data_IF_531963372422
#
_entry.id   IF_531963372422
#
_cell.length_a   1.000
_cell.length_b   1.000
_cell.length_c   1.000
_cell.angle_alpha   90.00
_cell.angle_beta   90.00
_cell.angle_gamma   90.00
#
_symmetry.space_group_name_H-M   'P 1'
#
loop_
_entity.id
_entity.type
_entity.pdbx_description
1 polymer ?
#
# COMPACT_ATOMS: atom_id res chain seq x y z
N UNK A 1 -14.06 6.23 -0.37
CA UNK A 1 -14.87 5.16 -1.60
C UNK A 1 -14.51 3.99 -1.56
N UNK A 2 -13.20 3.51 -2.28
CA UNK A 2 -12.62 2.20 -2.61
C UNK A 2 -12.63 1.07 -1.59
N UNK A 3 -12.04 1.88 -0.36
CA UNK A 3 -12.11 0.90 0.98
C UNK A 3 -13.31 0.36 1.74
N UNK A 4 -14.64 0.56 1.04
CA UNK A 4 -15.80 0.86 2.14
C UNK A 4 -16.49 -0.25 0.87
N UNK A 5 -16.05 0.11 -0.49
CA UNK A 5 -16.72 -1.63 -1.74
C UNK A 5 -15.85 -3.05 -1.23
N UNK A 6 -14.76 -2.44 -1.28
CA UNK A 6 -13.59 -3.90 -1.43
C UNK A 6 -14.15 -4.74 0.20
N UNK A 7 -14.31 -3.83 1.39
CA UNK A 7 -14.69 -3.97 2.77
C UNK A 7 -15.87 -4.71 3.33
N UNK A 8 -16.91 -4.27 2.17
CA UNK A 8 -18.28 -4.63 2.47
C UNK A 8 -18.74 -6.49 1.76
N UNK A 9 -17.53 -6.78 0.91
CA UNK A 9 -17.34 -8.03 -0.09
C UNK A 9 -16.62 -9.03 0.94
N UNK A 10 -15.65 -8.47 1.62
CA UNK A 10 -14.91 -9.49 2.64
C UNK A 10 -15.93 -10.23 3.93
N UNK A 11 -16.15 -8.23 4.23
CA UNK A 11 -17.61 -8.72 5.74
C UNK A 11 -18.65 -10.25 5.44
N UNK A 12 -18.83 -10.11 4.19
CA UNK A 12 -19.88 -10.90 3.42
C UNK A 12 -19.51 -12.30 3.43
N UNK A 13 -18.01 -12.59 3.36
CA UNK A 13 -17.43 -13.55 3.04
C UNK A 13 -16.61 -14.52 4.61
N UNK A 14 -17.33 -13.30 5.62
CA UNK A 14 -17.09 -13.46 7.25
C UNK A 14 -15.66 -13.07 7.53
N UNK A 15 -14.75 -12.34 6.89
CA UNK A 15 -13.65 -11.75 7.67
C UNK A 15 -14.66 -10.64 8.63
N UNK A 16 -13.56 -10.02 9.36
CA UNK A 16 -13.48 -8.75 10.17
C UNK A 16 -12.73 -8.02 9.30
N UNK A 17 -12.96 -6.59 9.21
CA UNK A 17 -12.13 -4.93 8.58
C UNK A 17 -12.17 -4.39 9.26
N UNK A 18 -10.29 -3.77 9.63
CA UNK A 18 -10.32 -2.51 10.17
C UNK A 18 -9.82 -1.94 8.69
N UNK A 19 -11.11 -0.63 9.12
CA UNK A 19 -10.98 0.39 7.59
C UNK A 19 -10.23 1.85 8.27
N UNK A 20 -8.86 1.87 7.68
CA UNK A 20 -8.49 3.01 8.45
C UNK A 20 -7.87 4.75 7.76
N UNK A 21 -8.71 5.64 8.44
CA UNK A 21 -7.71 6.98 7.13
C UNK A 21 -7.12 7.01 8.35
N UNK A 22 -5.54 6.56 7.78
CA UNK A 22 -4.54 7.01 8.41
C UNK A 22 -3.58 8.36 8.24
N UNK A 23 -2.71 8.61 8.82
CA UNK A 23 -1.61 9.71 8.10
C UNK A 23 -1.68 10.05 6.58
N UNK A 24 -1.40 11.36 6.32
CA UNK A 24 -2.13 11.10 4.47
C UNK A 24 -3.32 10.73 3.52
N UNK A 25 -4.31 10.29 4.64
CA UNK A 25 -5.57 9.61 3.94
C UNK A 25 -6.60 10.14 4.86
N UNK A 26 -7.94 10.24 3.61
CA UNK A 26 -9.23 10.53 4.17
C UNK A 26 -9.31 11.87 5.19
N UNK A 27 -9.97 11.38 6.57
CA UNK A 27 -10.86 12.57 7.86
C UNK A 27 -8.93 12.81 8.20
N UNK A 28 -8.30 12.02 8.15
CA UNK A 28 -6.41 12.38 8.72
C UNK A 28 -6.09 13.45 8.08
N UNK A 29 -5.95 13.13 6.85
CA UNK A 29 -6.09 14.63 5.93
C UNK A 29 -6.76 15.96 6.06
N UNK A 30 -7.69 15.76 5.42
CA UNK A 30 -8.61 16.57 5.01
C UNK A 30 -9.64 16.98 5.97
N UNK A 31 -9.60 16.89 7.54
CA UNK A 31 -10.31 17.59 8.57
C UNK A 31 -9.55 17.60 9.20
N UNK A 32 -7.89 16.91 9.89
CA UNK A 32 -7.02 16.85 10.73
C UNK A 32 -5.92 17.24 10.31
N UNK A 33 -5.34 17.73 9.39
CA UNK A 33 -4.66 18.15 8.45
C UNK A 33 -3.15 17.49 9.07
N UNK A 34 -2.99 15.97 9.16
CA UNK A 34 -2.25 15.12 9.41
C UNK A 34 -1.97 14.35 7.92
N UNK A 35 -0.27 15.25 7.47
CA UNK A 35 0.23 14.70 6.72
C UNK A 35 0.58 13.15 6.36
N UNK A 36 1.20 12.68 5.03
CA UNK A 36 1.34 10.95 5.11
C UNK A 36 2.62 11.62 5.44
N UNK A 37 3.98 10.15 6.04
CA UNK A 37 4.88 9.50 6.41
C UNK A 37 5.16 8.83 5.93
N UNK A 38 6.74 8.81 5.80
CA UNK A 38 7.61 7.44 5.22
C UNK A 38 7.54 6.43 6.09
N UNK A 39 7.85 6.63 7.44
CA UNK A 39 7.75 5.52 8.61
C UNK A 39 6.49 5.17 8.89
N UNK A 40 5.83 4.37 7.52
CA UNK A 40 4.52 3.86 8.17
C UNK A 40 3.77 3.23 9.18
N UNK A 41 5.05 2.17 9.22
CA UNK A 41 5.49 0.97 10.63
C UNK A 41 4.42 1.68 11.90
N UNK A 42 4.68 3.06 11.67
CA UNK A 42 4.55 3.69 13.14
C UNK A 42 2.79 3.67 13.10
N UNK A 43 2.10 4.47 12.38
CA UNK A 43 0.38 4.19 12.61
C UNK A 43 0.12 3.04 12.35
N UNK A 44 0.90 2.09 11.36
CA UNK A 44 0.41 0.95 11.28
C UNK A 44 0.48 -0.10 12.73
N UNK A 45 1.64 0.14 13.43
CA UNK A 45 1.64 -0.52 14.40
C UNK A 45 0.14 -0.63 15.76
N UNK A 46 0.33 1.03 15.58
CA UNK A 46 -1.16 1.53 16.02
C UNK A 46 -2.48 0.71 15.91
N UNK A 47 -2.86 0.92 14.59
CA UNK A 47 -3.89 0.12 14.06
C UNK A 47 -3.62 -1.39 14.83
N UNK A 48 -2.98 -1.75 14.61
CA UNK A 48 -2.81 -3.63 15.04
C UNK A 48 -3.16 -3.79 16.51
N UNK A 49 -2.21 -2.69 17.70
CA UNK A 49 -2.43 -2.88 18.52
C UNK A 49 -3.91 -2.40 19.20
N UNK A 50 -4.91 -1.80 18.27
CA UNK A 50 -5.99 -1.11 18.31
C UNK A 50 -6.83 -2.69 18.02
N UNK A 51 -6.58 -3.24 16.53
CA UNK A 51 -6.80 -4.75 16.32
C UNK A 51 -6.88 -5.78 17.05
N UNK A 52 -5.87 -5.94 17.81
CA UNK A 52 -5.35 -7.25 19.02
C UNK A 52 -5.79 -7.03 20.25
N UNK A 53 -6.72 -5.57 20.33
CA UNK A 53 -7.39 -5.14 21.67
C UNK A 53 -8.87 -5.30 22.04
N UNK A 54 -9.30 -6.28 20.16
CA UNK A 54 -10.68 -6.52 20.07
C UNK A 54 -10.92 -8.08 20.28
N UNK A 55 -11.54 -8.94 21.40
CA UNK A 55 -11.84 -9.67 21.37
C UNK A 55 -12.33 -10.76 20.54
N UNK A 56 -13.08 -9.98 19.54
CA UNK A 56 -13.74 -11.24 18.21
C UNK A 56 -12.47 -10.96 17.33
N UNK A 57 -11.14 -10.78 17.42
CA UNK A 57 -10.10 -11.26 16.49
C UNK A 57 -9.23 -11.82 16.79
N UNK A 58 -8.87 -13.23 15.89
CA UNK A 58 -8.41 -14.42 16.06
C UNK A 58 -6.99 -13.37 15.83
N UNK A 59 -5.78 -13.43 16.21
CA UNK A 59 -4.28 -12.93 16.78
C UNK A 59 -3.66 -13.99 15.54
N UNK A 60 -3.87 -15.50 15.28
CA UNK A 60 -3.63 -15.99 14.35
C UNK A 60 -4.01 -16.24 12.72
N UNK A 61 -4.84 -15.02 12.33
CA UNK A 61 -6.07 -15.30 11.13
C UNK A 61 -5.55 -13.69 10.43
N UNK A 62 -4.56 -12.67 11.04
CA UNK A 62 -4.96 -11.15 10.26
C UNK A 62 -3.94 -10.96 9.30
N UNK A 63 -4.36 -10.72 8.87
CA UNK A 63 -3.81 -9.64 6.99
C UNK A 63 -3.46 -8.83 6.75
N UNK A 64 -3.04 -8.24 6.59
CA UNK A 64 -2.49 -6.61 5.72
C UNK A 64 -3.05 -6.51 4.24
N UNK A 65 -3.91 -5.55 3.86
CA UNK A 65 -3.88 -5.18 2.60
C UNK A 65 -4.02 -3.38 2.33
N UNK A 66 -3.16 -3.39 1.10
CA UNK A 66 -2.58 -2.10 0.34
C UNK A 66 -2.92 -1.88 -1.01
N UNK A 67 -4.09 -0.77 -1.02
CA UNK A 67 -4.03 -0.89 -2.77
C UNK A 67 -3.36 0.84 -2.75
N UNK A 68 -3.38 1.07 -4.41
CA UNK A 68 -2.20 2.19 -4.87
C UNK A 68 -0.84 2.55 -3.82
N UNK A 69 -1.07 3.86 -3.85
CA UNK A 69 0.06 4.53 -2.71
C UNK A 69 0.09 3.17 -1.52
N UNK A 70 -0.74 3.00 -1.06
CA UNK A 70 -0.70 1.99 0.17
C UNK A 70 -0.10 0.50 0.05
N UNK A 71 0.34 0.08 -1.62
CA UNK A 71 0.78 -0.44 -2.27
C UNK A 71 2.65 -0.74 -1.71
N UNK A 72 3.44 1.10 -1.23
CA UNK A 72 3.91 0.61 -0.37
C UNK A 72 3.64 0.65 1.25
N UNK A 73 2.55 1.38 1.42
CA UNK A 73 2.09 1.36 2.92
C UNK A 73 2.80 0.15 3.73
N UNK A 74 1.77 -0.85 3.64
CA UNK A 74 1.76 -2.28 3.75
C UNK A 74 2.79 -3.20 3.82
N UNK A 75 3.31 -2.81 2.81
CA UNK A 75 4.46 -3.54 2.92
C UNK A 75 5.80 -3.47 3.57
N UNK A 76 5.89 -1.70 3.88
CA UNK A 76 6.64 -1.38 4.79
C UNK A 76 5.89 -1.69 6.36
N UNK A 77 4.99 -1.82 6.45
CA UNK A 77 4.36 -2.08 7.95
C UNK A 77 4.47 -3.56 7.97
N UNK A 78 4.27 -4.57 6.84
CA UNK A 78 4.76 -5.48 7.12
C UNK A 78 6.12 -6.08 7.31
N UNK A 79 7.26 -5.07 7.06
CA UNK A 79 8.48 -5.19 7.57
C UNK A 79 8.84 -5.12 8.33
N UNK A 80 7.77 -4.59 9.45
CA UNK A 80 8.08 -3.80 11.43
C UNK A 80 7.49 -5.07 12.27
N UNK A 81 6.16 -5.60 11.64
CA UNK A 81 5.15 -6.04 12.47
C UNK A 81 4.44 -7.27 12.08
N UNK A 82 5.20 -8.14 13.20
CA UNK A 82 5.41 -9.50 13.32
C UNK A 82 4.40 -10.17 13.00
N UNK A 83 2.95 -9.47 13.79
CA UNK A 83 1.76 -10.14 14.42
C UNK A 83 0.82 -9.79 12.98
N UNK A 84 1.22 -9.97 11.63
CA UNK A 84 0.82 -9.79 10.36
C UNK A 84 0.81 -11.57 9.75
N UNK A 85 0.17 -11.92 9.27
CA UNK A 85 -0.07 -13.81 8.86
C UNK A 85 0.00 -13.88 7.62
N UNK A 86 -0.16 -12.43 6.53
CA UNK A 86 -0.02 -12.91 5.46
C UNK A 86 0.02 -10.94 4.55
N UNK A 87 0.32 -10.97 3.75
CA UNK A 87 0.17 -9.35 3.26
C UNK A 87 -0.31 -9.46 1.91
N UNK A 88 -1.20 -8.47 1.52
CA UNK A 88 -1.74 -8.30 -0.01
C UNK A 88 -1.34 -6.49 -0.39
N UNK A 89 -0.34 -6.73 -1.79
CA UNK A 89 -0.49 -5.54 -2.16
C UNK A 89 -0.81 -5.36 -3.86
N UNK A 90 -1.96 -4.64 -3.66
CA UNK A 90 -2.71 -4.33 -4.95
C UNK A 90 -1.83 -2.98 -5.57
N UNK A 91 -0.97 -3.15 -6.84
CA UNK A 91 -0.11 -2.24 -7.28
C UNK A 91 1.03 -1.77 -6.39
N UNK A 92 1.91 -3.07 -6.22
CA UNK A 92 2.99 -2.73 -5.22
C UNK A 92 4.06 -1.39 -5.84
N UNK A 93 4.85 -0.75 -5.02
CA UNK A 93 5.79 0.24 -5.48
C UNK A 93 6.78 0.36 -4.39
N UNK A 94 8.05 0.30 -4.89
CA UNK A 94 8.44 0.37 -4.11
C UNK A 94 9.07 1.31 -3.99
N UNK A 95 9.21 2.29 -4.55
CA UNK A 95 9.79 4.01 -3.94
C UNK A 95 8.74 4.66 -4.47
N UNK A 96 7.60 5.62 -3.85
CA UNK A 96 7.10 6.99 -3.91
C UNK A 96 7.67 7.45 -4.91
N UNK A 97 8.83 7.79 -4.75
CA UNK A 97 9.38 9.17 -5.57
C UNK A 97 9.62 8.68 -7.06
N UNK A 98 9.93 7.41 -7.23
CA UNK A 98 10.67 6.64 -8.72
C UNK A 98 9.02 6.62 -9.00
N UNK A 99 8.89 5.58 -8.24
CA UNK A 99 7.19 4.76 -9.22
C UNK A 99 6.07 5.19 -9.37
N UNK A 100 6.11 6.28 -8.62
CA UNK A 100 4.93 7.47 -8.70
C UNK A 100 5.04 8.91 -9.19
N UNK A 101 5.90 9.54 -7.81
CA UNK A 101 6.36 11.11 -8.18
C UNK A 101 6.59 11.27 -9.65
N UNK A 102 7.70 10.76 -10.04
CA UNK A 102 8.68 10.66 -11.02
C UNK A 102 7.83 10.55 -12.37
N UNK A 103 7.04 9.04 -12.46
CA UNK A 103 6.67 8.65 -12.95
C UNK A 103 4.90 9.11 -13.59
N UNK A 104 4.40 9.77 -13.02
CA UNK A 104 3.27 10.44 -13.15
C UNK A 104 3.35 11.50 -12.90
N UNK A 105 3.50 12.64 -13.96
CA UNK A 105 3.47 13.89 -13.46
C UNK A 105 2.30 14.65 -12.81
N UNK A 106 1.44 14.19 -13.16
CA UNK A 106 -0.01 14.64 -12.84
C UNK A 106 -0.72 14.60 -11.79
N UNK A 107 0.15 13.53 -11.11
CA UNK A 107 -0.24 13.16 -9.72
C UNK A 107 1.17 14.02 -8.36
N UNK A 108 1.91 14.67 -9.30
CA UNK A 108 2.55 15.59 -7.79
C UNK A 108 1.90 17.13 -7.27
N UNK A 109 1.13 17.63 -7.67
CA UNK A 109 0.31 18.73 -7.06
C UNK A 109 -0.77 17.86 -5.52
N UNK A 110 -1.07 16.32 -6.18
CA UNK A 110 -1.71 15.34 -4.78
C UNK A 110 -0.75 14.91 -3.94
N UNK A 111 0.29 14.70 -4.32
CA UNK A 111 1.49 14.19 -3.57
C UNK A 111 2.12 15.04 -3.01
N UNK A 112 2.28 16.46 -3.09
CA UNK A 112 2.70 17.76 -2.30
C UNK A 112 1.40 18.05 -1.29
N UNK A 113 0.45 18.15 -1.32
CA UNK A 113 -0.67 18.32 -0.82
C UNK A 113 -0.72 17.49 0.33
N UNK A 114 -0.42 15.87 -0.08
CA UNK A 114 -0.54 14.69 1.00
C UNK A 114 0.91 15.05 1.62
N UNK A 115 1.74 15.55 1.48
CA UNK A 115 3.12 15.82 2.11
C UNK A 115 3.06 17.04 2.78
N UNK A 116 1.99 17.76 3.28
CA UNK A 116 1.51 19.11 3.61
C UNK A 116 1.51 20.24 2.93
N UNK A 117 1.45 20.12 1.74
CA UNK A 117 1.40 21.05 0.90
C UNK A 117 3.09 21.99 0.88
N UNK A 118 3.94 21.08 0.43
CA UNK A 118 5.05 21.61 -0.01
C UNK A 118 5.49 21.91 -1.62
N UNK A 119 6.55 22.52 -1.61
CA UNK A 119 6.91 22.68 -3.35
C UNK A 119 7.20 21.39 -3.66
N UNK A 120 7.84 21.20 -5.30
CA UNK A 120 8.22 20.15 -5.79
C UNK A 120 9.53 19.52 -5.34
N UNK A 121 10.53 20.61 -5.40
CA UNK A 121 11.44 20.63 -4.92
C UNK A 121 11.78 19.92 -3.35
N UNK A 122 10.83 20.56 -2.60
CA UNK A 122 10.60 19.94 -0.90
C UNK A 122 9.93 18.29 -1.36
N UNK A 123 9.65 18.35 -1.77
CA UNK A 123 8.65 17.21 -2.09
C UNK A 123 9.61 15.20 -2.79
N UNK A 124 10.29 16.61 -3.40
CA UNK A 124 11.35 15.43 -4.21
C UNK A 124 12.61 14.92 -2.88
N UNK A 125 12.99 15.82 -1.90
CA UNK A 125 13.47 15.75 -0.99
C UNK A 125 13.20 14.12 0.41
N UNK A 126 12.04 14.87 0.47
CA UNK A 126 11.06 14.15 1.54
C UNK A 126 10.71 12.54 1.42
N UNK A 127 10.27 12.89 -0.46
CA UNK A 127 10.15 11.28 -0.76
C UNK A 127 10.95 10.13 -1.03
N UNK A 128 12.60 10.77 -0.75
CA UNK A 128 13.52 9.94 -0.97
C UNK A 128 13.30 8.59 0.32
N UNK A 129 13.15 9.57 1.58
CA UNK A 129 12.72 8.45 2.57
C UNK A 129 11.19 7.36 2.25
N UNK A 130 10.26 7.84 1.17
CA UNK A 130 9.59 6.48 1.04
C UNK A 130 10.22 5.34 0.05
N UNK A 131 11.32 4.83 0.93
CA UNK A 131 11.31 3.51 -0.10
C UNK A 131 11.48 2.26 0.75
N UNK A 132 11.30 1.01 -0.12
CA UNK A 132 11.72 -0.40 0.48
C UNK A 132 13.03 -0.41 0.29
N UNK A 133 14.14 0.05 0.10
CA UNK A 133 15.30 0.13 -0.01
C UNK A 133 15.73 -0.70 1.25
N UNK A 134 16.65 -1.52 1.17
CA UNK A 134 17.02 -1.81 2.61
C UNK A 134 16.20 -2.35 3.54
N UNK A 135 14.81 -2.13 3.51
CA UNK A 135 13.38 -3.14 4.26
C UNK A 135 12.75 -4.19 3.73
N UNK A 136 12.85 -4.53 2.65
CA UNK A 136 11.93 -5.25 1.80
C UNK A 136 12.05 -6.63 2.22
N UNK A 137 13.28 -6.92 2.38
CA UNK A 137 13.97 -8.66 3.04
C UNK A 137 13.24 -8.87 4.42
N UNK A 138 13.02 -7.71 5.10
CA UNK A 138 12.42 -7.86 6.27
C UNK A 138 10.74 -9.03 6.41
N UNK A 139 10.42 -8.08 5.03
CA UNK A 139 8.85 -9.32 4.99
C UNK A 139 8.86 -10.93 4.70
N UNK A 140 8.23 -11.44 5.67
CA UNK A 140 8.33 -12.66 5.90
C UNK A 140 7.45 -13.92 5.92
N UNK A 141 6.65 -12.99 5.60
CA UNK A 141 4.97 -13.28 5.95
C UNK A 141 4.25 -13.73 4.44
N UNK A 142 3.84 -14.60 4.04
CA UNK A 142 2.71 -15.63 2.94
C UNK A 142 2.59 -14.13 2.53
N UNK A 143 3.32 -13.67 1.05
CA UNK A 143 2.93 -12.31 0.05
C UNK A 143 2.19 -12.25 -1.36
N UNK A 144 1.25 -11.57 -1.53
CA UNK A 144 0.59 -11.97 -2.78
C UNK A 144 0.76 -9.99 -3.52
N UNK A 145 1.10 -10.44 -4.37
CA UNK A 145 1.04 -9.11 -5.17
C UNK A 145 0.79 -8.72 -6.22
N UNK A 146 -0.19 -7.95 -6.78
CA UNK A 146 -0.95 -7.63 -8.33
C UNK A 146 -0.93 -6.22 -9.00
N UNK A 147 -0.32 -6.16 -9.91
CA UNK A 147 -0.02 -4.98 -10.66
C UNK A 147 -0.63 -5.14 -12.03
N UNK A 148 -0.81 -3.87 -13.14
CA UNK A 148 -1.23 -3.90 -14.13
C UNK A 148 -0.04 -3.53 -14.90
N UNK A 149 -0.30 -4.35 -16.02
CA UNK A 149 0.96 -4.17 -17.16
C UNK A 149 1.30 -2.70 -18.13
N UNK A 150 0.27 -1.81 -18.11
CA UNK A 150 0.01 -0.80 -18.71
C UNK A 150 -0.70 0.19 -17.83
N UNK A 151 -0.10 -0.36 -16.20
CA UNK A 151 -0.66 0.91 -15.20
C UNK A 151 0.66 1.94 -15.24
N UNK A 152 -0.07 3.16 -15.74
CA UNK A 152 0.17 5.16 -15.92
C UNK A 152 0.19 5.32 -15.30
N UNK A 153 0.01 5.06 -13.59
CA UNK A 153 -0.21 6.06 -12.44
C UNK A 153 1.20 5.59 -11.61
N UNK A 154 1.03 4.11 -11.74
CA UNK A 154 2.37 3.65 -10.54
C UNK A 154 3.40 2.57 -11.51
N UNK A 155 4.76 2.67 -12.00
CA UNK A 155 5.53 1.73 -12.55
C UNK A 155 5.16 0.55 -12.19
N UNK A 156 5.36 -0.72 -13.00
CA UNK A 156 5.19 -1.70 -12.81
C UNK A 156 6.42 -2.58 -12.82
N UNK A 157 7.51 -2.06 -13.22
CA UNK A 157 8.81 -1.95 -12.31
C UNK A 157 8.87 -1.99 -10.96
N UNK A 158 8.66 -1.39 -10.04
CA UNK A 158 8.94 -1.15 -8.80
C UNK A 158 7.89 -1.73 -8.01
N UNK A 159 7.05 -2.61 -8.63
CA UNK A 159 6.18 -3.96 -8.17
C UNK A 159 7.22 -5.28 -8.17
N UNK A 160 7.92 -5.35 -9.47
CA UNK A 160 8.99 -6.28 -9.26
C UNK A 160 10.17 -6.59 -8.38
N UNK A 161 10.67 -4.65 -8.30
CA UNK A 161 11.56 -4.62 -7.76
C UNK A 161 11.52 -5.19 -6.20
N UNK A 162 9.99 -4.45 -5.96
CA UNK A 162 9.61 -5.11 -4.53
C UNK A 162 9.79 -6.24 -4.10
N UNK A 163 9.19 -6.96 -4.91
CA UNK A 163 8.64 -8.42 -5.16
C UNK A 163 9.76 -9.11 -4.87
N UNK A 164 11.00 -9.02 -5.70
CA UNK A 164 12.32 -9.74 -5.63
C UNK A 164 12.90 -8.99 -4.65
N UNK A 165 13.26 -8.51 -3.62
CA UNK A 165 13.97 -8.16 -2.63
C UNK A 165 12.78 -8.64 -1.70
N UNK A 166 11.51 -8.82 -1.30
CA UNK A 166 10.45 -9.22 -0.34
C UNK A 166 11.62 -10.46 -0.01
N UNK A 167 11.95 -10.46 1.43
CA UNK A 167 12.44 -11.88 2.02
C UNK A 167 11.33 -12.96 2.41
N UNK A 168 10.05 -13.29 2.16
CA UNK A 168 8.72 -14.34 2.12
C UNK A 168 9.21 -15.65 1.01
N UNK A 169 9.33 -16.65 1.67
CA UNK A 169 9.58 -17.77 0.55
C UNK A 169 8.24 -17.70 0.21
N UNK A 170 7.36 -18.19 0.66
CA UNK A 170 5.99 -17.70 -0.07
C UNK A 170 5.70 -16.43 -0.25
N UNK A 171 5.61 -16.37 -1.87
CA UNK A 171 5.57 -15.21 -2.40
C UNK A 171 4.84 -15.34 -4.31
N UNK A 172 3.75 -14.21 -4.10
CA UNK A 172 3.61 -14.98 -5.86
C UNK A 172 3.39 -13.04 -6.28
N UNK A 173 3.61 -12.85 -7.99
CA UNK A 173 3.67 -11.27 -7.99
C UNK A 173 2.45 -11.53 -9.50
N UNK A 174 1.44 -11.67 -9.82
CA UNK A 174 0.58 -11.40 -10.71
C UNK A 174 0.91 -9.91 -11.44
N UNK A 175 1.14 -10.10 -12.63
CA UNK A 175 1.11 -8.99 -13.61
C UNK A 175 0.05 -9.46 -14.51
N UNK A 176 -1.36 -8.40 -14.47
CA UNK A 176 -2.38 -8.53 -15.22
C UNK A 176 -2.07 -7.89 -16.74
N UNK A 177 -1.66 -8.55 -17.66
CA UNK A 177 -1.24 -8.59 -19.24
C UNK A 177 -2.12 -8.78 -20.43
N UNK A 178 -3.06 -9.31 -19.97
CA UNK A 178 -4.43 -9.52 -21.00
C UNK A 178 -4.94 -8.48 -21.08
N UNK A 179 -5.49 -7.71 -21.93
CA UNK A 179 -6.88 -6.53 -22.07
C UNK A 179 -8.22 -7.02 -21.84
N UNK A 180 -8.21 -8.52 -22.01
CA UNK A 180 -9.12 -9.51 -22.21
C UNK A 180 -9.39 -10.17 -20.73
N UNK A 181 -8.57 -10.45 -19.82
CA UNK A 181 -8.71 -10.70 -18.57
C UNK A 181 -9.22 -9.49 -17.59
N UNK A 182 -8.99 -8.19 -18.56
CA UNK A 182 -9.05 -6.84 -17.52
C UNK A 182 -7.89 -6.87 -16.41
N UNK A 183 -7.35 -6.19 -15.43
CA UNK A 183 -6.88 -5.87 -14.38
C UNK A 183 -5.63 -5.23 -15.26
N UNK A 184 -5.26 -4.36 -16.36
CA UNK A 184 -4.37 -4.01 -16.90
C UNK A 184 -3.69 -3.16 -16.43
N UNK A 185 -4.87 -1.82 -16.28
CA UNK A 185 -4.55 -0.57 -16.00
C UNK A 185 -4.35 -0.42 -14.10
N UNK A 186 -3.94 0.55 -13.72
CA UNK A 186 -4.23 1.36 -11.66
C UNK A 186 -5.00 0.70 -11.18
N UNK A 187 -4.70 -0.30 -10.14
CA UNK A 187 -5.97 -0.76 -9.26
C UNK A 187 -7.00 -1.91 -10.25
N UNK A 188 -6.78 -2.62 -11.59
CA UNK A 188 -7.63 -3.05 -12.19
C UNK A 188 -8.82 -2.81 -11.96
N UNK A 189 -8.79 -1.50 -12.70
CA UNK A 189 -10.02 -0.39 -12.58
C UNK A 189 -11.03 -0.61 -14.49
N UNK A 190 -10.18 -1.09 -14.76
CA UNK A 190 -11.25 -1.76 -16.27
C UNK A 190 -11.64 -3.24 -15.60
N UNK A 191 -11.50 -3.04 -14.94
CA UNK A 191 -12.31 -4.97 -14.15
C UNK A 191 -13.80 -4.35 -13.77
N UNK A 192 -13.94 -3.30 -13.24
CA UNK A 192 -15.23 -3.08 -12.47
C UNK A 192 -16.33 -2.71 -13.22
#
# INVERSE_FOLDING_TARGET
>A
EEIYFGGSELCERGYAMLLVDTPGRGSSMYVKNIPTRADYEVPGKACFDYLFSRPEIDPDRVALMGISMAGYYAPRVAAFEDRIKALISWCGCYSILDDLYLHYDHLQPTVQRLLGGVTDEQAKVLLKEFTMEGIAQNIKVPTIMTHGSVDKLMDVEGAKKLFNEIGAEDKTLHIYDDPKEGGTVHCSHDCW
#
